data_IF_699736978571
#
_entry.id   IF_699736978571
#
_cell.length_a   1.000
_cell.length_b   1.000
_cell.length_c   1.000
_cell.angle_alpha   90.00
_cell.angle_beta   90.00
_cell.angle_gamma   90.00
#
_symmetry.space_group_name_H-M   'P 1'
#
loop_
_entity.id
_entity.type
_entity.pdbx_description
1 polymer ?
#
# COMPACT_ATOMS: atom_id res chain seq x y z
N UNK A 1 8.96 13.75 10.76
CA UNK A 1 7.45 13.54 11.36
C UNK A 1 6.90 12.27 10.83
N UNK A 2 6.56 11.30 11.77
CA UNK A 2 5.98 10.14 11.51
C UNK A 2 4.64 10.29 10.45
N UNK A 3 4.31 10.07 9.05
CA UNK A 3 3.41 9.84 8.50
C UNK A 3 2.88 8.67 8.91
N UNK A 4 1.54 8.81 9.52
CA UNK A 4 0.89 7.01 9.73
C UNK A 4 0.33 7.37 8.28
N UNK A 5 0.83 6.79 6.92
CA UNK A 5 0.41 6.78 5.66
C UNK A 5 -1.06 5.61 6.12
N UNK A 6 -1.87 6.44 5.44
CA UNK A 6 -3.12 6.02 5.55
C UNK A 6 -3.41 5.45 3.93
N UNK A 7 -3.35 4.58 3.84
CA UNK A 7 -3.18 3.92 2.32
C UNK A 7 -4.37 4.27 1.85
N UNK A 8 -5.99 3.90 2.53
CA UNK A 8 -6.89 4.95 1.99
C UNK A 8 -7.62 5.83 2.56
N UNK A 9 -8.03 7.08 1.74
CA UNK A 9 -8.34 8.32 2.64
C UNK A 9 -9.97 7.88 3.15
N UNK A 10 -10.21 8.60 4.24
CA UNK A 10 -11.83 8.93 4.36
C UNK A 10 -12.23 9.43 3.44
N UNK A 11 -12.75 9.65 2.33
CA UNK A 11 -13.08 10.35 1.47
C UNK A 11 -13.36 9.07 0.73
N UNK A 12 -12.25 7.75 0.21
CA UNK A 12 -12.45 6.80 -0.72
C UNK A 12 -13.17 5.92 0.37
N UNK A 13 -12.85 5.71 1.45
CA UNK A 13 -13.57 4.97 2.26
C UNK A 13 -15.01 5.31 2.25
N UNK A 14 -15.45 6.47 2.15
CA UNK A 14 -16.61 7.18 1.98
C UNK A 14 -17.39 6.37 0.96
N UNK A 15 -16.59 7.11 -0.22
CA UNK A 15 -17.38 6.52 -1.35
C UNK A 15 -17.59 4.96 -1.71
N UNK A 16 -16.43 3.68 -1.12
CA UNK A 16 -16.84 2.89 -1.54
C UNK A 16 -18.22 2.31 -0.91
N UNK A 17 -17.81 2.95 0.46
CA UNK A 17 -19.16 2.23 1.59
C UNK A 17 -20.55 3.00 0.77
N UNK A 18 -20.76 3.95 -0.30
CA UNK A 18 -21.59 4.52 -0.80
C UNK A 18 -22.31 3.65 -1.68
N UNK A 19 -20.96 2.73 -2.42
CA UNK A 19 -21.32 2.24 -4.17
C UNK A 19 -22.26 1.29 -3.89
N UNK A 20 -23.05 1.07 -4.78
CA UNK A 20 -23.67 -0.29 -4.82
C UNK A 20 -22.90 -2.19 -4.94
N UNK A 21 -22.05 -2.21 -4.37
CA UNK A 21 -21.15 -3.14 -4.47
C UNK A 21 -21.17 -4.08 -3.00
N UNK A 22 -21.27 -5.33 -3.20
CA UNK A 22 -21.52 -6.18 -2.26
C UNK A 22 -20.37 -6.57 -1.22
N UNK A 23 -20.60 -6.56 -0.23
CA UNK A 23 -19.79 -6.62 1.37
C UNK A 23 -17.80 -6.86 0.67
N UNK A 24 -17.70 -7.96 -0.36
CA UNK A 24 -16.70 -8.29 -0.36
C UNK A 24 -16.20 -7.62 -1.48
N UNK A 25 -17.39 -7.47 -2.36
CA UNK A 25 -16.58 -6.42 -3.68
C UNK A 25 -16.03 -4.88 -2.59
N UNK A 26 -16.61 -4.60 -2.16
CA UNK A 26 -16.38 -3.09 -1.33
C UNK A 26 -14.66 -3.73 -0.62
N UNK A 27 -14.62 -4.45 0.31
CA UNK A 27 -13.39 -4.83 0.76
C UNK A 27 -12.15 -5.28 -0.35
N UNK A 28 -12.51 -5.97 -1.63
CA UNK A 28 -11.39 -6.03 -2.61
C UNK A 28 -11.37 -4.54 -2.77
N UNK A 29 -12.45 -3.43 -3.60
CA UNK A 29 -12.43 -2.53 -3.82
C UNK A 29 -11.17 -1.35 -2.88
N UNK A 30 -11.23 -1.44 -1.46
CA UNK A 30 -10.36 -0.53 -0.72
C UNK A 30 -8.96 -1.59 -0.56
N UNK A 31 -8.70 -2.88 -0.83
CA UNK A 31 -7.43 -3.56 -1.05
C UNK A 31 -6.62 -2.76 -1.98
N UNK A 32 -7.55 -2.76 -3.34
CA UNK A 32 -6.83 -2.48 -4.71
C UNK A 32 -6.66 -1.06 -4.36
N UNK A 33 -7.34 0.19 -3.96
CA UNK A 33 -6.85 1.44 -4.07
C UNK A 33 -5.50 1.11 -2.92
N UNK A 34 -5.59 0.47 -1.72
CA UNK A 34 -4.36 0.79 -1.27
C UNK A 34 -2.96 0.04 -1.80
N UNK A 35 -3.54 -1.13 -2.30
CA UNK A 35 -2.36 -1.69 -3.26
C UNK A 35 -1.53 -0.45 -4.66
N UNK A 36 -2.39 0.04 -5.05
CA UNK A 36 -2.20 1.41 -5.95
C UNK A 36 -0.91 2.44 -5.32
N UNK A 37 -1.40 2.91 -3.89
CA UNK A 37 -0.62 4.00 -3.43
C UNK A 37 0.67 2.66 -3.00
N UNK A 38 0.71 1.91 -2.61
CA UNK A 38 1.70 1.18 -2.42
C UNK A 38 2.87 0.84 -3.60
N UNK A 39 2.26 0.46 -4.55
CA UNK A 39 2.56 0.73 -6.18
C UNK A 39 3.46 2.00 -6.23
N UNK A 40 3.01 2.75 -6.17
CA UNK A 40 3.53 4.34 -6.24
C UNK A 40 4.59 4.64 -5.21
N UNK A 41 4.50 4.21 -4.39
CA UNK A 41 5.35 4.42 -3.53
C UNK A 41 6.80 3.47 -3.57
N UNK A 42 6.17 1.92 -4.17
CA UNK A 42 7.60 0.93 -4.78
C UNK A 42 8.39 1.90 -5.69
N UNK A 43 7.31 2.48 -6.73
CA UNK A 43 8.16 2.96 -7.81
C UNK A 43 8.78 3.95 -7.65
N UNK A 44 8.61 5.20 -6.69
CA UNK A 44 9.10 6.17 -6.32
C UNK A 44 10.74 6.05 -5.75
N UNK A 45 10.72 4.72 -4.25
CA UNK A 45 11.88 4.47 -3.83
C UNK A 45 12.69 4.02 -4.80
N UNK A 46 12.29 3.19 -5.99
CA UNK A 46 13.47 2.73 -6.88
C UNK A 46 13.43 3.46 -8.31
N UNK A 47 13.10 4.39 -7.78
CA UNK A 47 13.35 5.75 -9.43
C UNK A 47 12.44 5.30 -10.65
N UNK A 48 11.67 4.14 -10.81
CA UNK A 48 11.15 3.77 -11.83
C UNK A 48 9.74 4.56 -11.86
N UNK A 49 9.27 4.17 -13.03
CA UNK A 49 7.68 3.84 -13.43
C UNK A 49 6.81 3.09 -12.91
N UNK A 50 5.59 3.53 -12.24
CA UNK A 50 4.84 2.37 -11.82
C UNK A 50 4.44 1.60 -12.89
N UNK A 51 4.00 1.46 -13.84
CA UNK A 51 4.07 0.75 -15.45
C UNK A 51 5.32 -0.07 -15.59
N UNK A 52 6.17 0.41 -15.22
CA UNK A 52 7.83 -0.20 -15.24
C UNK A 52 7.94 -1.45 -14.46
N UNK A 53 7.35 -1.14 -12.83
CA UNK A 53 7.52 -1.79 -11.56
C UNK A 53 7.13 -3.66 -12.46
N UNK A 54 8.52 -4.34 -12.02
CA UNK A 54 8.49 -5.78 -12.22
C UNK A 54 7.95 -6.52 -11.11
N UNK A 55 7.12 -7.74 -11.14
CA UNK A 55 6.97 -8.57 -9.91
C UNK A 55 8.03 -8.73 -8.66
N UNK A 56 9.22 -8.83 -9.35
CA UNK A 56 10.23 -9.18 -8.92
C UNK A 56 10.89 -7.73 -7.61
N UNK A 57 10.54 -7.03 -8.72
CA UNK A 57 11.16 -5.25 -7.85
C UNK A 57 10.10 -5.44 -6.37
N UNK A 58 9.12 -6.01 -6.78
CA UNK A 58 7.91 -5.75 -5.63
C UNK A 58 7.64 -6.65 -4.64
N UNK A 59 8.38 -7.54 -4.90
CA UNK A 59 8.62 -8.77 -4.17
C UNK A 59 9.98 -8.56 -3.05
N UNK A 60 11.20 -8.07 -3.88
CA UNK A 60 12.27 -7.72 -3.39
C UNK A 60 12.08 -6.58 -2.15
N UNK A 61 11.67 -5.05 -3.03
CA UNK A 61 11.26 -4.43 -2.27
C UNK A 61 10.01 -5.04 -0.49
N UNK A 62 8.88 -5.20 -0.80
CA UNK A 62 8.21 -5.76 0.31
C UNK A 62 8.50 -6.91 1.37
N UNK A 63 9.86 -7.97 1.03
CA UNK A 63 10.56 -8.31 1.87
C UNK A 63 12.07 -7.70 2.20
N UNK A 64 12.14 -6.43 1.83
CA UNK A 64 13.21 -5.34 2.73
C UNK A 64 12.57 -4.77 3.54
N UNK A 65 11.02 -4.40 3.29
CA UNK A 65 10.64 -3.74 4.29
C UNK A 65 9.85 -4.24 5.79
N UNK A 66 9.71 -5.70 5.16
CA UNK A 66 9.36 -6.55 5.92
C UNK A 66 10.14 -6.74 7.01
N UNK A 67 11.94 -7.30 6.38
CA UNK A 67 12.83 -7.29 7.14
C UNK A 67 13.17 -6.13 8.03
N UNK A 68 13.03 -4.63 7.61
CA UNK A 68 13.17 -3.44 8.24
C UNK A 68 12.25 -3.64 9.92
N UNK A 69 10.86 -4.05 9.67
CA UNK A 69 9.90 -4.20 10.39
C UNK A 69 10.24 -5.34 11.93
N UNK A 70 10.72 -6.49 11.04
CA UNK A 70 11.22 -7.58 12.01
C UNK A 70 12.75 -7.06 13.19
N UNK A 71 13.12 -6.23 12.53
CA UNK A 71 14.21 -5.94 12.71
C UNK A 71 14.62 -4.54 13.78
N UNK A 72 13.88 -3.98 13.44
CA UNK A 72 13.66 -2.13 13.55
C UNK A 72 13.09 -1.83 13.96
N UNK A 73 11.54 -2.84 13.92
CA UNK A 73 10.00 -2.18 14.62
C UNK A 73 9.70 -1.93 13.57
N UNK A 74 8.37 -1.75 14.10
CA UNK A 74 6.75 -1.60 12.97
C UNK A 74 7.18 -0.13 12.96
N UNK A 75 7.55 0.85 13.72
CA UNK A 75 7.69 2.16 13.44
C UNK A 75 8.86 2.87 12.65
N UNK A 76 9.63 1.89 12.19
CA UNK A 76 11.13 1.97 11.16
C UNK A 76 10.09 1.37 9.65
N UNK A 77 9.37 0.58 9.43
CA UNK A 77 8.60 -0.35 8.51
C UNK A 77 8.12 1.32 7.72
N UNK A 78 8.17 0.98 6.37
CA UNK A 78 6.77 1.76 5.33
C UNK A 78 5.49 1.11 6.15
N UNK A 79 5.69 -0.11 5.54
CA UNK A 79 4.26 -0.90 5.97
C UNK A 79 3.95 -1.35 7.20
N UNK A 80 2.74 -0.48 7.95
CA UNK A 80 2.49 -1.09 9.74
C UNK A 80 1.73 -1.60 9.70
N UNK A 81 1.49 -2.92 9.00
CA UNK A 81 0.98 -3.71 9.13
C UNK A 81 1.52 -5.24 9.00
#
# INVERSE_FOLDING_TARGET
MLNNQQFLTQEESLAVEASLLTSEEKFLTRLTISSLRVLQLIAQDLDVSVDSLSSEQIIAWMEKDSKVRREQGIDKAILKW
#
